data_IF_242743084804
#
_entry.id   IF_242743084804
#
_cell.length_a   1.000
_cell.length_b   1.000
_cell.length_c   1.000
_cell.angle_alpha   90.00
_cell.angle_beta   90.00
_cell.angle_gamma   90.00
#
_symmetry.space_group_name_H-M   'P 1'
#
loop_
_entity.id
_entity.type
_entity.pdbx_description
1 polymer ?
#
# COMPACT_ATOMS: atom_id res chain seq x y z
N UNK A 1 6.86 22.41 3.30
CA UNK A 1 8.11 22.38 2.44
C UNK A 1 9.06 23.17 1.96
N UNK A 2 8.75 24.55 2.54
CA UNK A 2 9.47 25.71 2.46
C UNK A 2 9.40 26.70 1.48
N UNK A 3 9.34 27.76 1.24
CA UNK A 3 9.13 28.83 -0.11
C UNK A 3 10.61 28.74 -0.79
N UNK A 4 10.68 29.00 -2.03
CA UNK A 4 12.13 29.17 -2.60
C UNK A 4 11.95 30.74 -2.85
N UNK A 5 13.03 31.35 -2.14
CA UNK A 5 12.88 32.81 -1.97
C UNK A 5 13.28 33.56 -3.66
N UNK A 6 14.75 32.78 -4.13
CA UNK A 6 15.47 33.51 -4.88
C UNK A 6 15.56 32.06 -6.35
N UNK A 7 14.83 32.16 -7.42
CA UNK A 7 14.87 30.80 -8.15
C UNK A 7 16.21 30.40 -9.34
N UNK A 8 16.98 31.93 -8.89
CA UNK A 8 18.39 32.07 -9.14
C UNK A 8 19.08 31.54 -8.84
N UNK A 9 19.26 31.28 -7.57
CA UNK A 9 20.03 30.76 -6.06
C UNK A 9 19.78 29.26 -5.75
N UNK A 10 18.61 29.29 -5.68
CA UNK A 10 17.34 28.20 -5.27
C UNK A 10 17.46 27.99 -3.72
N UNK A 11 17.28 28.82 -2.77
CA UNK A 11 17.96 28.88 -1.76
C UNK A 11 15.92 29.09 -0.98
N UNK A 12 16.19 27.83 -0.33
CA UNK A 12 14.70 28.19 0.60
C UNK A 12 14.58 29.54 1.96
N UNK A 13 13.57 29.79 1.71
CA UNK A 13 13.34 30.84 2.82
C UNK A 13 13.75 30.24 4.04
N UNK A 14 14.68 31.36 4.90
CA UNK A 14 15.32 31.24 6.27
C UNK A 14 13.78 30.78 7.61
N UNK A 15 12.81 31.24 7.41
CA UNK A 15 11.69 30.89 8.14
C UNK A 15 11.29 29.50 7.82
N UNK A 16 11.31 28.72 6.93
CA UNK A 16 11.61 26.98 6.70
C UNK A 16 12.66 26.17 7.93
N UNK A 17 11.85 25.73 8.40
CA UNK A 17 12.75 24.81 9.25
C UNK A 17 13.91 23.71 8.24
N UNK A 18 13.46 23.53 6.86
CA UNK A 18 14.29 22.86 6.44
C UNK A 18 15.27 23.63 5.30
N UNK A 19 15.36 25.14 5.89
CA UNK A 19 16.23 25.30 4.94
C UNK A 19 17.67 25.19 5.87
N UNK A 20 17.72 24.89 6.95
CA UNK A 20 18.88 24.77 8.43
C UNK A 20 19.22 22.77 7.43
N UNK A 21 19.04 22.26 6.56
CA UNK A 21 18.91 21.03 6.39
C UNK A 21 20.08 21.09 5.44
N UNK A 22 20.93 20.31 5.49
CA UNK A 22 22.63 19.97 5.03
C UNK A 22 22.77 18.76 4.08
N UNK A 23 22.89 18.63 2.84
CA UNK A 23 23.11 17.37 1.98
C UNK A 23 24.60 17.43 1.87
N UNK A 24 24.92 15.79 2.15
CA UNK A 24 26.28 15.43 2.23
C UNK A 24 26.10 14.11 0.95
N UNK A 25 27.15 13.02 1.20
CA UNK A 25 27.31 12.45 -0.14
C UNK A 25 27.23 12.79 -1.05
N UNK A 26 27.64 14.13 -1.66
CA UNK A 26 27.44 15.02 -2.88
C UNK A 26 28.97 13.92 -3.56
N UNK A 27 28.09 13.57 -4.90
CA UNK A 27 29.74 12.48 -5.78
C UNK A 27 30.62 13.66 -6.01
N UNK A 28 32.07 13.03 -5.76
CA UNK A 28 33.00 13.55 -6.38
C UNK A 28 33.76 13.37 -7.06
N UNK A 29 33.78 13.55 -8.32
CA UNK A 29 34.10 12.86 -9.83
C UNK A 29 35.61 12.40 -9.58
N UNK A 30 35.39 10.83 -9.71
CA UNK A 30 36.56 9.97 -9.66
C UNK A 30 36.91 9.12 -8.93
N UNK A 31 36.52 8.97 -7.69
CA UNK A 31 36.86 8.27 -6.41
C UNK A 31 35.86 6.29 -6.01
N UNK A 32 36.08 5.53 -5.62
CA UNK A 32 34.96 4.79 -5.48
C UNK A 32 34.96 4.96 -3.67
N UNK A 33 35.59 5.83 -3.23
CA UNK A 33 35.39 6.23 -1.70
C UNK A 33 33.80 6.35 -1.13
N UNK A 34 33.19 5.63 -0.28
CA UNK A 34 31.93 5.82 0.13
C UNK A 34 31.36 7.42 0.72
N UNK A 35 30.34 7.25 1.46
CA UNK A 35 29.64 8.79 1.51
C UNK A 35 30.75 8.54 3.07
N UNK A 36 30.97 10.24 3.53
CA UNK A 36 31.47 10.63 4.47
C UNK A 36 29.84 11.48 5.01
N UNK A 37 29.41 10.80 6.00
CA UNK A 37 28.14 11.42 6.56
C UNK A 37 28.20 12.51 7.51
N UNK A 38 29.61 12.68 7.78
CA UNK A 38 30.13 14.04 8.58
C UNK A 38 30.36 15.21 7.60
N UNK A 39 30.48 15.25 6.86
CA UNK A 39 30.74 16.32 6.15
C UNK A 39 29.49 16.86 5.18
N UNK A 40 29.45 18.24 5.34
CA UNK A 40 28.47 19.06 4.74
C UNK A 40 28.43 19.08 3.62
N UNK A 41 28.44 19.31 2.30
CA UNK A 41 28.51 19.42 1.20
C UNK A 41 27.95 20.89 0.87
N UNK A 42 26.56 21.09 1.60
CA UNK A 42 26.28 22.21 0.86
C UNK A 42 24.15 22.43 1.61
N UNK A 43 23.33 23.51 1.38
CA UNK A 43 22.32 23.51 1.69
C UNK A 43 21.42 23.06 0.72
N UNK A 44 19.88 22.60 0.79
CA UNK A 44 19.27 22.31 -0.30
C UNK A 44 19.04 23.41 -0.94
N UNK A 45 18.92 23.14 -2.86
CA UNK A 45 18.94 24.07 -3.56
C UNK A 45 17.05 23.28 -3.99
N UNK A 46 16.40 24.42 -4.50
CA UNK A 46 15.41 24.14 -4.99
C UNK A 46 14.83 24.89 -6.01
N UNK A 47 14.67 25.18 -7.13
CA UNK A 47 14.06 25.62 -8.51
C UNK A 47 12.82 25.41 -9.30
N UNK A 48 12.61 25.18 -8.84
CA UNK A 48 10.98 24.45 -9.54
C UNK A 48 10.40 25.36 -11.08
N UNK A 49 10.65 24.34 -11.85
CA UNK A 49 9.98 25.22 -13.38
C UNK A 49 10.91 25.94 -13.96
N UNK A 50 12.33 26.07 -13.50
CA UNK A 50 13.37 26.45 -14.18
C UNK A 50 14.10 25.90 -15.11
N UNK A 51 14.23 24.63 -15.07
CA UNK A 51 14.39 23.79 -16.00
C UNK A 51 14.05 23.91 -17.18
N UNK A 52 14.88 24.16 -18.56
CA UNK A 52 13.94 24.36 -19.24
C UNK A 52 13.63 23.17 -20.90
N UNK A 53 13.85 22.25 -20.03
CA UNK A 53 13.15 21.29 -20.68
C UNK A 53 12.26 20.51 -20.13
N UNK A 54 11.96 20.82 -18.61
CA UNK A 54 11.38 20.57 -17.64
C UNK A 54 10.69 21.55 -16.78
N UNK A 55 10.05 21.94 -17.70
CA UNK A 55 8.95 24.10 -16.67
C UNK A 55 8.12 23.40 -15.92
N UNK A 56 7.51 21.93 -16.36
CA UNK A 56 5.90 21.86 -16.53
C UNK A 56 5.87 20.31 -15.10
N UNK A 57 5.19 20.16 -14.14
CA UNK A 57 4.60 18.87 -13.90
C UNK A 57 4.07 18.27 -14.92
N UNK A 58 4.03 16.96 -14.68
CA UNK A 58 3.40 15.75 -15.71
C UNK A 58 1.99 16.37 -15.62
N UNK A 59 1.53 15.66 -16.88
CA UNK A 59 0.08 16.11 -17.79
C UNK A 59 -0.67 14.96 -17.22
N UNK A 60 -1.70 14.82 -16.96
CA UNK A 60 -2.58 13.66 -16.75
C UNK A 60 -2.76 12.17 -17.89
N UNK A 61 -2.26 13.02 -19.05
CA UNK A 61 -2.75 11.90 -20.23
C UNK A 61 -1.92 10.84 -19.91
N UNK A 62 -0.14 10.86 -19.17
CA UNK A 62 0.72 9.71 -19.30
C UNK A 62 0.60 9.17 -18.22
N UNK A 63 -0.34 9.55 -17.06
CA UNK A 63 -0.77 8.78 -16.11
C UNK A 63 -1.82 8.07 -16.38
N UNK A 64 -3.03 8.82 -16.75
CA UNK A 64 -4.28 8.05 -17.00
C UNK A 64 -3.93 6.85 -18.22
N UNK A 65 -2.98 6.98 -19.12
CA UNK A 65 -2.11 5.81 -19.89
C UNK A 65 -1.70 4.59 -18.61
N UNK A 66 -1.14 4.99 -18.41
CA UNK A 66 0.05 4.20 -17.10
C UNK A 66 -1.20 3.11 -16.42
N UNK A 67 -2.12 3.95 -15.92
CA UNK A 67 -2.85 3.20 -14.89
C UNK A 67 -4.13 2.08 -16.11
N UNK A 68 -3.31 2.39 -16.88
CA UNK A 68 -4.34 1.16 -18.08
C UNK A 68 -3.55 -0.05 -18.56
N UNK A 69 -2.53 0.43 -18.15
CA UNK A 69 -1.22 -0.80 -18.73
C UNK A 69 -1.21 -2.07 -17.44
N UNK A 70 -1.49 -2.88 -17.95
CA UNK A 70 -1.90 -4.76 -16.58
C UNK A 70 -0.14 -5.25 -16.66
N UNK A 71 0.57 -5.16 -17.47
CA UNK A 71 2.01 -5.75 -17.05
C UNK A 71 2.50 -4.96 -16.08
N UNK A 72 3.02 -5.67 -15.10
CA UNK A 72 4.07 -4.87 -14.19
C UNK A 72 5.43 -4.28 -14.77
N UNK A 73 5.99 -5.49 -15.91
CA UNK A 73 6.71 -5.05 -16.37
C UNK A 73 7.69 -5.71 -17.34
N UNK A 74 8.22 -5.44 -18.52
CA UNK A 74 8.53 -6.84 -19.55
C UNK A 74 10.20 -6.47 -19.94
N UNK A 75 10.60 -7.79 -20.64
CA UNK A 75 11.61 -7.40 -21.22
C UNK A 75 12.22 -6.35 -21.72
N UNK A 76 13.68 -5.50 -21.83
CA UNK A 76 14.54 -6.29 -21.07
C UNK A 76 14.56 -5.99 -19.23
N UNK A 77 13.67 -5.30 -18.63
CA UNK A 77 13.59 -5.04 -17.21
C UNK A 77 14.25 -4.17 -17.17
N UNK A 78 14.82 -2.77 -18.01
CA UNK A 78 15.44 -1.66 -18.01
C UNK A 78 14.74 -0.46 -18.46
N UNK A 79 15.33 0.69 -18.46
CA UNK A 79 14.83 1.80 -18.90
C UNK A 79 13.81 1.73 -20.56
N UNK A 80 14.18 0.72 -20.85
CA UNK A 80 14.16 0.28 -22.53
C UNK A 80 12.59 -0.66 -22.64
N UNK A 81 12.56 -0.66 -21.69
CA UNK A 81 11.15 -1.89 -21.69
C UNK A 81 9.78 -1.31 -22.07
N UNK A 82 9.67 0.08 -22.37
CA UNK A 82 9.06 0.65 -23.07
C UNK A 82 7.30 1.08 -22.31
N UNK A 83 5.82 1.00 -23.68
CA UNK A 83 5.30 1.26 -22.92
C UNK A 83 3.80 0.41 -22.61
N UNK A 84 4.30 -0.88 -22.54
CA UNK A 84 4.04 -1.81 -22.31
C UNK A 84 3.84 -2.58 -20.52
N UNK A 85 4.82 -1.37 -19.81
CA UNK A 85 5.64 -1.70 -18.70
C UNK A 85 4.92 -0.91 -17.98
N UNK A 86 4.43 -0.92 -16.75
CA UNK A 86 3.65 -0.21 -16.00
C UNK A 86 4.95 0.47 -15.12
N UNK A 87 5.30 -0.31 -14.78
CA UNK A 87 7.34 -0.29 -14.31
C UNK A 87 7.64 1.47 -14.75
N UNK A 88 7.96 0.73 -16.23
CA UNK A 88 8.63 1.82 -17.01
C UNK A 88 8.12 3.54 -17.21
N UNK A 89 6.71 3.07 -17.86
CA UNK A 89 6.36 4.30 -17.33
C UNK A 89 5.92 5.13 -16.49
N UNK A 90 5.64 4.54 -15.00
CA UNK A 90 5.68 5.10 -13.66
C UNK A 90 7.15 5.61 -13.42
N UNK A 91 7.88 4.79 -13.56
CA UNK A 91 9.28 5.55 -13.05
C UNK A 91 9.75 6.64 -14.29
N UNK A 92 9.28 6.71 -15.40
CA UNK A 92 9.58 8.07 -16.10
C UNK A 92 10.69 7.94 -17.32
N UNK A 93 10.48 6.91 -18.15
CA UNK A 93 11.44 6.36 -19.08
C UNK A 93 10.53 5.85 -20.24
N UNK A 94 9.26 5.80 -20.32
CA UNK A 94 8.26 5.40 -21.27
C UNK A 94 7.30 6.11 -21.18
N UNK A 95 6.58 6.45 -22.17
CA UNK A 95 5.32 7.26 -22.16
C UNK A 95 4.37 6.27 -23.53
N UNK A 96 3.31 7.12 -23.73
CA UNK A 96 1.99 6.35 -24.69
C UNK A 96 2.81 5.91 -25.77
N UNK A 97 3.66 6.30 -26.33
CA UNK A 97 4.29 6.22 -27.72
C UNK A 97 5.88 4.99 -27.53
N UNK A 98 6.37 4.58 -26.25
CA UNK A 98 7.63 3.99 -26.07
C UNK A 98 8.44 4.45 -25.29
N UNK A 99 9.28 3.70 -25.27
CA UNK A 99 10.86 4.62 -24.47
C UNK A 99 11.27 6.11 -24.51
N UNK A 100 11.52 6.48 -24.17
CA UNK A 100 11.85 8.21 -24.39
C UNK A 100 12.97 8.31 -24.52
N UNK A 101 14.50 7.66 -24.16
CA UNK A 101 15.19 7.88 -24.55
C UNK A 101 15.83 8.59 -23.20
N UNK A 102 16.39 10.02 -23.59
CA UNK A 102 16.96 10.77 -22.31
C UNK A 102 15.78 11.57 -21.86
N UNK A 103 14.52 11.47 -22.02
CA UNK A 103 13.82 12.10 -21.67
C UNK A 103 12.51 12.11 -20.67
N UNK A 104 12.85 12.97 -19.44
CA UNK A 104 11.78 12.28 -18.51
C UNK A 104 10.67 12.95 -18.25
N UNK A 105 9.65 11.56 -17.97
CA UNK A 105 8.37 11.82 -17.59
C UNK A 105 7.87 11.47 -16.76
N UNK A 106 6.42 11.50 -16.38
CA UNK A 106 5.75 11.11 -14.56
C UNK A 106 6.71 11.49 -13.14
N UNK A 107 7.54 10.45 -12.99
CA UNK A 107 7.97 10.50 -11.94
C UNK A 107 9.74 11.17 -12.06
N UNK A 108 10.33 10.99 -12.95
CA UNK A 108 11.51 11.51 -13.28
C UNK A 108 11.14 12.93 -14.05
N UNK A 109 10.03 12.80 -14.68
CA UNK A 109 9.93 14.65 -14.72
C UNK A 109 9.54 15.34 -13.31
N UNK A 110 9.14 15.16 -12.46
CA UNK A 110 8.82 15.85 -11.10
C UNK A 110 10.46 16.02 -10.28
N UNK A 111 11.39 14.61 -10.49
CA UNK A 111 12.23 15.38 -10.44
C UNK A 111 13.27 16.40 -11.15
N UNK A 112 13.11 16.11 -12.27
CA UNK A 112 13.30 17.37 -13.12
C UNK A 112 12.82 18.43 -13.28
N UNK A 113 11.85 18.70 -13.01
CA UNK A 113 10.95 20.38 -12.50
C UNK A 113 11.46 20.48 -11.78
N UNK A 114 11.82 20.65 -10.47
CA UNK A 114 12.39 20.91 -9.28
C UNK A 114 13.91 21.43 -9.30
N UNK A 115 14.80 21.27 -10.52
CA UNK A 115 16.14 21.72 -10.40
C UNK A 115 16.93 22.19 -9.42
N UNK A 116 17.27 21.18 -8.74
CA UNK A 116 18.43 21.29 -7.55
C UNK A 116 18.04 19.58 -7.14
N UNK A 117 19.03 20.02 -5.42
CA UNK A 117 18.76 18.88 -4.31
C UNK A 117 18.32 17.43 -5.24
N UNK A 118 17.19 17.96 -5.33
CA UNK A 118 15.71 16.83 -5.44
C UNK A 118 15.96 16.46 -6.93
N UNK A 119 17.07 17.01 -7.76
CA UNK A 119 17.35 16.23 -9.43
C UNK A 119 17.68 15.64 -9.38
N UNK A 120 18.68 15.29 -8.56
CA UNK A 120 20.63 14.53 -8.37
C UNK A 120 19.97 13.05 -7.65
N UNK A 121 20.43 12.31 -8.31
CA UNK A 121 20.13 10.76 -7.59
C UNK A 121 20.91 10.57 -6.19
N UNK A 122 22.10 11.19 -5.76
CA UNK A 122 22.40 11.28 -5.04
C UNK A 122 21.95 11.62 -3.87
N UNK A 123 21.74 13.12 -4.43
CA UNK A 123 21.13 13.86 -3.37
C UNK A 123 19.58 14.16 -3.14
N UNK A 124 18.83 13.59 -3.80
CA UNK A 124 17.11 13.56 -4.17
C UNK A 124 16.64 13.23 -2.82
N UNK A 125 16.95 12.57 -1.86
CA UNK A 125 16.16 12.26 -0.50
C UNK A 125 16.74 13.14 0.48
N UNK A 126 17.68 14.01 0.10
CA UNK A 126 17.74 15.03 1.45
C UNK A 126 16.96 16.33 1.25
N UNK A 127 16.03 16.71 -0.07
CA UNK A 127 15.06 17.19 0.31
C UNK A 127 13.66 16.20 0.60
N UNK A 128 13.51 16.77 1.53
CA UNK A 128 12.07 16.15 1.90
C UNK A 128 10.43 16.49 1.00
N UNK A 129 10.73 17.19 0.04
CA UNK A 129 9.62 16.66 -1.03
C UNK A 129 9.91 15.48 -1.29
N UNK A 130 11.09 14.59 -1.95
CA UNK A 130 11.16 13.54 -2.03
C UNK A 130 10.46 12.48 -1.46
N UNK A 131 9.72 12.18 0.27
CA UNK A 131 8.86 11.65 1.01
C UNK A 131 7.99 11.54 0.47
N UNK A 132 7.18 12.62 -0.04
CA UNK A 132 5.91 13.19 -0.63
C UNK A 132 5.83 12.62 -2.02
N UNK A 133 6.80 13.15 -2.86
CA UNK A 133 6.96 12.30 -3.94
C UNK A 133 6.49 11.22 -4.31
N UNK A 134 7.68 10.19 -3.05
CA UNK A 134 7.62 8.57 -3.42
C UNK A 134 6.38 7.99 -2.89
N UNK A 135 5.74 8.93 -1.65
CA UNK A 135 4.43 8.34 -1.28
C UNK A 135 3.18 8.56 -2.80
N UNK A 136 3.27 9.01 -3.41
CA UNK A 136 2.30 9.24 -4.62
C UNK A 136 2.61 8.55 -5.46
N UNK A 137 3.65 8.37 -5.76
CA UNK A 137 4.29 6.96 -6.90
C UNK A 137 4.10 5.63 -6.16
N UNK A 138 4.05 5.30 -4.72
CA UNK A 138 3.60 4.59 -4.17
C UNK A 138 2.13 4.10 -3.79
N UNK A 139 1.39 5.16 -3.96
CA UNK A 139 0.31 5.51 -4.07
C UNK A 139 -0.29 4.97 -5.44
N UNK A 140 0.28 5.02 -6.97
CA UNK A 140 0.02 4.60 -8.10
C UNK A 140 0.46 3.22 -8.29
N UNK A 141 1.04 2.72 -7.64
CA UNK A 141 1.63 1.66 -7.32
C UNK A 141 0.59 0.85 -6.75
N UNK A 142 -0.28 1.25 -5.39
CA UNK A 142 -0.68 0.41 -5.15
C UNK A 142 -2.48 0.65 -5.85
N UNK A 143 -2.99 1.39 -6.22
CA UNK A 143 -3.98 1.17 -7.11
C UNK A 143 -3.66 0.54 -8.13
N UNK A 144 -2.43 0.56 -8.98
CA UNK A 144 -2.27 -0.58 -10.18
C UNK A 144 -2.25 -1.86 -9.38
N UNK A 145 -1.69 -2.32 -7.92
CA UNK A 145 -1.93 -3.38 -7.65
C UNK A 145 -3.02 -3.94 -7.30
N UNK A 146 -4.12 -2.90 -6.68
CA UNK A 146 -5.34 -3.17 -6.41
C UNK A 146 -6.16 -4.12 -7.99
N UNK A 147 -5.58 -3.32 -8.70
CA UNK A 147 -6.68 -3.39 -10.07
C UNK A 147 -6.14 -4.23 -11.06
N UNK A 148 -4.98 -4.60 -10.73
CA UNK A 148 -4.63 -5.93 -11.41
C UNK A 148 -4.50 -7.32 -10.76
N UNK A 149 -4.17 -7.37 -9.73
CA UNK A 149 -4.10 -8.54 -8.51
C UNK A 149 -3.53 -9.30 -8.95
N UNK A 150 -1.62 -8.79 -9.71
CA UNK A 150 -0.73 -9.03 -10.19
C UNK A 150 -0.43 -10.69 -9.76
N UNK A 151 0.03 -11.94 -10.52
CA UNK A 151 0.82 -12.60 -9.63
C UNK A 151 2.20 -12.56 -9.37
N UNK A 152 2.73 -13.05 -8.24
CA UNK A 152 4.05 -12.74 -8.05
C UNK A 152 5.37 -13.44 -8.88
N UNK A 153 4.63 -14.06 -10.08
CA UNK A 153 5.50 -14.21 -11.31
C UNK A 153 5.89 -13.02 -11.86
N UNK A 154 4.90 -12.02 -12.34
CA UNK A 154 5.26 -10.79 -13.04
C UNK A 154 6.33 -10.02 -12.61
N UNK A 155 6.91 -10.32 -11.46
CA UNK A 155 8.12 -9.70 -10.97
C UNK A 155 9.34 -10.45 -11.61
N UNK A 156 10.39 -9.78 -12.33
CA UNK A 156 11.27 -10.89 -12.82
C UNK A 156 12.32 -11.15 -11.99
N UNK A 157 12.44 -12.90 -12.39
CA UNK A 157 13.08 -14.01 -11.17
C UNK A 157 14.36 -13.95 -11.87
N UNK A 158 14.58 -13.76 -13.31
CA UNK A 158 16.22 -13.59 -14.34
C UNK A 158 16.19 -12.27 -15.05
N UNK A 159 16.88 -11.89 -15.51
CA UNK A 159 17.38 -11.08 -16.59
C UNK A 159 17.24 -10.07 -16.50
N UNK A 160 16.86 -9.47 -15.18
CA UNK A 160 16.91 -7.87 -14.66
C UNK A 160 17.94 -7.60 -14.07
N UNK A 161 18.38 -6.37 -14.08
CA UNK A 161 19.40 -5.54 -13.79
C UNK A 161 19.91 -6.38 -12.62
N UNK A 162 21.57 -6.37 -12.25
CA UNK A 162 21.71 -6.62 -10.63
C UNK A 162 21.06 -5.87 -9.53
N UNK A 163 20.61 -6.26 -8.65
CA UNK A 163 19.65 -5.88 -7.46
C UNK A 163 18.25 -6.37 -7.95
N UNK A 164 17.88 -6.18 -9.25
CA UNK A 164 16.23 -5.77 -9.67
C UNK A 164 15.56 -7.29 -9.44
N UNK A 165 15.94 -8.53 -9.74
CA UNK A 165 15.15 -9.68 -9.48
C UNK A 165 14.67 -9.82 -8.45
N UNK A 166 13.30 -10.51 -8.75
CA UNK A 166 12.16 -10.90 -7.47
C UNK A 166 13.18 -11.38 -6.19
N UNK A 167 14.14 -12.27 -6.14
CA UNK A 167 14.55 -12.79 -5.13
C UNK A 167 15.81 -12.36 -4.56
N UNK A 168 16.26 -10.97 -5.28
CA UNK A 168 17.03 -9.75 -4.97
C UNK A 168 17.07 -9.58 -3.57
N UNK A 169 18.15 -9.39 -2.84
CA UNK A 169 18.08 -8.14 -1.18
C UNK A 169 18.46 -7.12 -2.37
N UNK A 170 16.93 -6.13 -1.20
CA UNK A 170 17.41 -4.88 -1.45
C UNK A 170 18.46 -4.16 -1.14
N UNK A 171 19.28 -3.57 -1.63
CA UNK A 171 20.74 -3.02 -1.13
C UNK A 171 20.26 -1.71 -0.71
N UNK A 172 20.82 -0.72 0.76
CA UNK A 172 21.58 -1.21 1.54
C UNK A 172 20.82 -2.05 2.79
N UNK A 173 19.64 -2.59 2.41
CA UNK A 173 18.69 -2.83 4.05
C UNK A 173 19.00 -3.80 5.00
N UNK A 174 19.12 -3.44 6.12
CA UNK A 174 19.06 -4.10 7.11
C UNK A 174 17.94 -4.32 8.50
N UNK A 175 17.15 -5.60 8.78
CA UNK A 175 17.83 -6.54 8.24
C UNK A 175 17.24 -6.85 6.61
N UNK A 176 17.97 -8.12 5.83
CA UNK A 176 17.76 -7.73 4.60
C UNK A 176 16.61 -8.54 4.33
N UNK A 177 16.36 -7.33 3.02
CA UNK A 177 14.66 -8.20 2.15
C UNK A 177 14.42 -7.67 0.99
N UNK A 178 13.75 -8.86 0.49
CA UNK A 178 14.26 -8.96 -0.73
C UNK A 178 12.67 -8.12 -1.77
N UNK A 179 12.98 -7.87 -3.06
CA UNK A 179 12.10 -7.37 -3.61
C UNK A 179 10.83 -7.48 -3.50
N UNK A 180 10.65 -9.31 -3.51
CA UNK A 180 9.10 -9.45 -3.27
C UNK A 180 8.03 -9.44 -2.27
N UNK A 181 9.09 -8.68 -0.85
CA UNK A 181 8.64 -8.75 0.07
C UNK A 181 7.22 -7.60 0.10
N UNK A 182 7.80 -5.78 -1.10
CA UNK A 182 7.19 -4.97 -1.46
C UNK A 182 6.03 -5.26 -2.04
N UNK A 183 6.05 -6.24 -3.06
CA UNK A 183 5.12 -6.18 -4.07
C UNK A 183 3.85 -7.19 -3.37
N UNK A 184 3.33 -6.00 -2.77
CA UNK A 184 1.98 -6.28 -1.69
C UNK A 184 1.34 -5.32 -1.45
N UNK A 185 -0.03 -5.46 -1.20
CA UNK A 185 -0.70 -4.14 -1.00
C UNK A 185 -0.43 -3.79 0.39
N UNK A 186 -1.00 -2.52 0.15
CA UNK A 186 0.00 -1.76 1.78
C UNK A 186 -0.45 -1.91 2.61
N UNK A 187 -1.82 -2.51 2.91
CA UNK A 187 -2.71 -3.02 3.97
C UNK A 187 -2.11 -4.14 4.48
N UNK A 188 -1.53 -4.64 3.63
CA UNK A 188 -0.85 -5.99 4.52
C UNK A 188 0.71 -5.92 4.86
N UNK A 189 0.85 -4.13 4.81
CA UNK A 189 2.53 -3.89 4.92
C UNK A 189 2.26 -2.70 5.95
N UNK A 190 1.14 -3.08 6.56
CA UNK A 190 0.64 -1.85 7.60
C UNK A 190 0.17 -0.15 7.69
N UNK A 191 -0.24 0.15 6.34
CA UNK A 191 -0.58 1.41 5.64
C UNK A 191 -1.16 1.53 4.78
N UNK A 192 -2.63 2.43 4.71
CA UNK A 192 -3.13 2.58 3.04
C UNK A 192 -3.25 4.29 3.13
N UNK A 193 -3.64 4.38 1.99
CA UNK A 193 -3.84 5.68 1.54
C UNK A 193 -5.60 5.97 1.51
N UNK A 194 -5.28 6.92 2.33
CA UNK A 194 -6.75 7.70 2.41
C UNK A 194 -7.94 7.91 1.64
N UNK A 195 -7.73 8.13 0.25
CA UNK A 195 -8.59 7.75 -0.64
C UNK A 195 -8.85 6.47 -1.42
N UNK A 196 -8.26 5.49 -0.47
CA UNK A 196 -8.04 4.12 -1.23
C UNK A 196 -8.83 3.15 0.01
N UNK A 197 -9.05 3.82 1.53
CA UNK A 197 -9.90 3.33 2.06
C UNK A 197 -11.38 3.03 1.67
N UNK A 198 -11.78 1.84 1.68
CA UNK A 198 -13.10 1.40 1.62
C UNK A 198 -13.85 1.75 3.21
N UNK A 199 -14.17 3.29 2.97
CA UNK A 199 -15.23 3.23 3.99
C UNK A 199 -16.63 2.15 4.20
N UNK A 200 -16.27 1.40 4.60
CA UNK A 200 -17.23 0.43 5.26
C UNK A 200 -18.79 1.58 5.49
N UNK A 201 -18.96 2.60 4.67
CA UNK A 201 -20.68 3.18 4.45
C UNK A 201 -21.33 1.72 4.45
N UNK A 202 -21.65 1.01 5.24
CA UNK A 202 -22.56 0.20 5.37
C UNK A 202 -23.84 0.32 4.07
N UNK A 203 -23.96 0.22 3.05
CA UNK A 203 -24.94 0.68 2.05
C UNK A 203 -26.25 0.44 2.96
N UNK A 204 -26.86 1.33 3.46
CA UNK A 204 -28.45 1.71 4.06
C UNK A 204 -28.92 1.15 3.24
N UNK A 205 -29.14 0.01 2.62
CA UNK A 205 -30.29 -0.79 1.68
C UNK A 205 -31.49 -0.69 2.28
N UNK A 206 -32.08 0.43 1.59
CA UNK A 206 -33.48 0.58 2.13
C UNK A 206 -34.02 -1.00 2.15
N UNK A 207 -34.44 -1.26 3.34
CA UNK A 207 -35.21 -2.26 3.78
C UNK A 207 -36.54 -2.34 2.85
N UNK A 208 -36.66 -3.84 1.67
CA UNK A 208 -37.57 -3.97 0.73
C UNK A 208 -39.00 -3.89 1.90
N UNK A 209 -39.66 -3.42 1.44
CA UNK A 209 -40.95 -3.42 2.05
C UNK A 209 -41.78 -4.72 2.28
N UNK A 210 -41.46 -5.95 1.33
CA UNK A 210 -41.53 -7.44 1.77
C UNK A 210 -40.78 -7.89 2.73
N UNK A 211 -39.71 -7.36 3.04
CA UNK A 211 -39.20 -7.82 4.37
C UNK A 211 -39.53 -7.07 5.62
N UNK A 212 -40.34 -5.96 5.59
CA UNK A 212 -40.83 -5.40 6.58
C UNK A 212 -42.35 -6.52 7.05
N UNK A 213 -42.83 -6.91 5.84
CA UNK A 213 -43.83 -7.67 6.05
C UNK A 213 -43.53 -8.99 6.46
N UNK A 214 -42.75 -9.45 5.99
CA UNK A 214 -42.42 -10.77 6.68
C UNK A 214 -41.74 -11.00 7.82
N UNK A 215 -41.21 -9.96 8.66
CA UNK A 215 -40.68 -9.85 10.14
C UNK A 215 -42.04 -9.36 11.00
N UNK A 216 -42.95 -8.50 10.32
CA UNK A 216 -44.11 -8.56 11.29
C UNK A 216 -45.20 -9.61 10.91
N UNK A 217 -45.51 -10.25 10.23
CA UNK A 217 -45.98 -11.58 10.51
C UNK A 217 -45.08 -13.14 11.02
N UNK A 218 -43.88 -13.06 10.75
CA UNK A 218 -43.36 -13.67 12.19
C UNK A 218 -43.53 -13.49 13.61
N UNK A 219 -43.46 -12.29 13.71
CA UNK A 219 -43.59 -11.52 15.57
C UNK A 219 -45.07 -11.91 15.60
N UNK A 220 -45.86 -11.65 14.81
CA UNK A 220 -47.51 -12.27 14.73
C UNK A 220 -47.70 -13.81 15.24
N UNK A 221 -46.87 -14.51 14.39
CA UNK A 221 -46.65 -16.05 14.46
C UNK A 221 -46.34 -16.08 15.93
N UNK A 222 -45.29 -15.74 16.34
CA UNK A 222 -44.81 -15.79 17.71
C UNK A 222 -46.13 -15.51 19.03
N UNK A 223 -46.35 -14.39 18.81
CA UNK A 223 -47.15 -14.24 19.67
C UNK A 223 -48.04 -15.24 19.86
N UNK A 224 -49.09 -15.28 18.75
CA UNK A 224 -49.78 -16.19 18.76
C UNK A 224 -49.03 -17.51 19.27
N UNK A 225 -48.41 -18.20 19.31
CA UNK A 225 -48.02 -19.34 19.67
C UNK A 225 -47.51 -19.08 21.22
N UNK A 226 -47.64 -18.27 21.59
CA UNK A 226 -46.82 -17.43 22.91
C UNK A 226 -48.27 -17.85 23.78
N UNK A 227 -49.31 -17.19 23.00
CA UNK A 227 -51.14 -17.12 23.48
C UNK A 227 -51.24 -18.72 23.52
N UNK A 228 -51.33 -19.19 22.50
CA UNK A 228 -51.89 -20.84 22.94
C UNK A 228 -50.93 -21.18 23.75
N UNK A 229 -49.71 -21.27 23.85
CA UNK A 229 -48.66 -21.76 25.00
C UNK A 229 -49.69 -21.68 26.45
N UNK A 230 -50.09 -20.01 26.66
CA UNK A 230 -50.65 -20.00 27.93
C UNK A 230 -51.67 -20.32 28.50
N UNK A 231 -52.67 -19.82 27.36
CA UNK A 231 -53.83 -20.83 27.15
C UNK A 231 -53.64 -22.14 27.41
N UNK A 232 -53.13 -23.05 26.89
CA UNK A 232 -52.69 -24.48 26.83
C UNK A 232 -52.39 -24.82 28.64
N UNK A 233 -51.11 -23.76 29.14
CA UNK A 233 -50.68 -23.93 30.53
C UNK A 233 -52.08 -23.44 31.58
N UNK A 234 -53.06 -22.58 31.10
CA UNK A 234 -53.80 -22.21 32.18
C UNK A 234 -55.27 -23.53 32.05
N UNK A 235 -55.30 -23.86 30.78
CA UNK A 235 -56.19 -25.22 30.86
C UNK A 235 -55.71 -26.78 31.73
N UNK A 236 -54.31 -26.73 31.13
CA UNK A 236 -53.43 -27.34 32.39
C UNK A 236 -53.92 -27.21 33.98
N UNK A 237 -53.35 -25.94 34.39
CA UNK A 237 -53.35 -25.59 35.73
C UNK A 237 -55.58 -25.72 36.48
N UNK A 238 -56.04 -25.64 35.59
CA UNK A 238 -57.11 -26.01 35.15
C UNK A 238 -57.54 -27.45 36.10
N UNK A 239 -56.58 -27.76 34.80
CA UNK A 239 -57.11 -29.73 35.08
C UNK A 239 -55.97 -30.33 36.23
N UNK A 240 -54.80 -29.44 36.60
CA UNK A 240 -54.20 -30.21 37.84
C UNK A 240 -54.42 -30.10 38.92
N UNK A 241 -55.55 -29.78 39.42
CA UNK A 241 -56.15 -30.69 40.87
C UNK A 241 -56.16 -31.78 41.69
N UNK A 242 -55.77 -32.54 40.63
CA UNK A 242 -55.83 -33.84 41.04
C UNK A 242 -54.75 -34.39 40.10
N UNK A 243 -54.17 -34.75 41.60
CA UNK A 243 -52.65 -36.00 41.26
C UNK A 243 -51.62 -35.41 40.97
N UNK A 244 -50.22 -35.35 41.55
CA UNK A 244 -48.71 -35.62 42.05
C UNK A 244 -49.03 -37.13 41.28
N UNK A 245 -47.94 -37.27 41.02
CA UNK A 245 -46.54 -37.90 41.24
C UNK A 245 -45.15 -38.25 40.20
N UNK A 246 -44.16 -37.77 41.01
CA UNK A 246 -42.78 -38.06 40.74
C UNK A 246 -42.29 -39.05 40.17
N UNK A 247 -41.50 -39.02 38.79
CA UNK A 247 -40.15 -39.76 38.89
C UNK A 247 -38.98 -39.11 37.93
N UNK A 248 -37.72 -39.23 39.13
CA UNK A 248 -36.97 -38.71 38.44
C UNK A 248 -36.21 -39.08 37.18
N UNK A 249 -35.31 -38.63 36.65
CA UNK A 249 -34.05 -39.16 35.86
C UNK A 249 -32.82 -38.28 35.58
N UNK A 250 -32.33 -37.73 35.78
CA UNK A 250 -30.80 -36.74 35.16
C UNK A 250 -30.22 -37.67 34.15
N UNK A 251 -29.68 -36.82 33.07
CA UNK A 251 -28.89 -37.01 32.30
C UNK A 251 -28.09 -35.50 31.74
N UNK A 252 -27.08 -35.70 32.68
CA UNK A 252 -26.43 -34.64 31.56
C UNK A 252 -25.36 -34.82 30.84
N UNK A 253 -25.54 -34.39 29.60
CA UNK A 253 -24.56 -34.22 28.65
C UNK A 253 -23.62 -32.76 27.78
N UNK A 254 -22.78 -32.37 28.71
CA UNK A 254 -22.08 -31.16 28.12
C UNK A 254 -20.96 -31.35 26.45
N UNK A 255 -21.54 -31.10 25.97
CA UNK A 255 -20.66 -30.96 24.37
C UNK A 255 -19.55 -29.59 24.77
N UNK A 256 -18.20 -29.59 24.78
CA UNK A 256 -17.25 -28.50 24.45
C UNK A 256 -17.43 -27.75 23.48
N UNK A 257 -17.25 -26.24 23.92
CA UNK A 257 -16.91 -25.20 22.58
C UNK A 257 -15.71 -25.74 21.83
N UNK A 258 -16.04 -25.40 20.29
CA UNK A 258 -14.37 -25.51 19.90
C UNK A 258 -14.06 -24.15 19.47
N UNK A 259 -13.10 -23.78 20.19
CA UNK A 259 -12.69 -22.43 20.00
C UNK A 259 -11.23 -22.10 19.25
N UNK A 260 -11.67 -22.04 18.03
CA UNK A 260 -10.56 -21.69 17.19
C UNK A 260 -9.49 -20.20 17.33
N UNK A 261 -8.10 -20.74 16.84
CA UNK A 261 -7.41 -20.17 17.84
C UNK A 261 -6.85 -18.72 17.40
N UNK A 262 -7.06 -17.97 18.09
CA UNK A 262 -6.69 -16.77 18.22
C UNK A 262 -4.50 -16.57 17.95
N UNK A 263 -4.15 -15.86 17.26
CA UNK A 263 -3.02 -15.39 16.87
C UNK A 263 -2.26 -14.57 17.94
N UNK A 264 -1.26 -15.00 18.90
CA UNK A 264 -0.78 -14.28 19.62
C UNK A 264 0.57 -13.98 19.54
N UNK A 265 1.13 -12.69 19.00
CA UNK A 265 3.00 -12.30 18.88
C UNK A 265 3.35 -12.25 20.04
N UNK A 266 4.53 -13.17 19.71
CA UNK A 266 5.51 -13.06 20.92
C UNK A 266 6.29 -14.29 21.35
N UNK A 267 7.14 -15.63 20.32
CA UNK A 267 8.07 -16.56 20.73
C UNK A 267 8.64 -16.57 19.70
N UNK A 268 10.00 -15.87 20.20
CA UNK A 268 10.59 -16.77 19.21
C UNK A 268 11.68 -18.04 18.61
N UNK A 269 10.82 -18.88 18.16
CA UNK A 269 11.64 -19.88 17.50
C UNK A 269 11.38 -20.11 16.19
N UNK A 270 12.07 -19.76 15.23
CA UNK A 270 11.94 -20.33 14.15
C UNK A 270 13.85 -20.01 13.29
N UNK A 271 14.13 -21.37 13.15
CA UNK A 271 15.29 -21.78 12.56
C UNK A 271 15.64 -21.43 11.49
N UNK A 272 16.69 -20.84 10.88
CA UNK A 272 17.40 -20.66 10.02
C UNK A 272 18.23 -21.67 9.23
N UNK A 273 17.38 -21.53 8.22
CA UNK A 273 18.11 -22.14 7.30
C UNK A 273 19.04 -21.69 6.33
N UNK A 274 20.79 -22.41 6.45
CA UNK A 274 21.41 -21.92 5.60
C UNK A 274 21.34 -22.42 3.81
N UNK A 275 21.76 -21.73 2.96
CA UNK A 275 22.26 -21.86 1.83
C UNK A 275 22.94 -21.22 0.95
N UNK A 276 24.41 -21.53 1.12
CA UNK A 276 25.35 -21.15 0.78
C UNK A 276 25.41 -22.87 -0.07
N UNK A 277 26.27 -22.18 -0.68
CA UNK A 277 26.28 -23.41 -2.41
C UNK A 277 25.63 -23.56 -3.72
N UNK A 278 25.20 -23.31 -4.45
CA UNK A 278 26.32 -23.62 -5.10
C UNK A 278 26.12 -22.52 -6.49
N UNK A 279 27.41 -22.49 -7.30
CA UNK A 279 27.30 -21.81 -8.71
C UNK A 279 26.84 -20.63 -9.41
#
# INVERSE_FOLDING_TARGET
>A
MGKTINFTEGTLDDLSFFAKFKVRCVPSNGGCTGCNPLEDSGDIIRRPGTNPQYQFLPNHTDINYLMTVSNYDLLPYNRFSGNMSFRNLLEGFGDINGPTGDRMVTHNQVHAYMNGTFSELATAAYDPVFQLHHAFIDKLLEIWLRDNTPALSELPEFEAEAGHNRMTNMVPFFPVKKNYLYFAHSHSLGYDYDSLVQTSVIPRAPINPVWIIVIVEAGLVLLLVVVIIELARKKSRSSSSLRSTSVHSNATASIPDEEQPIFKPGDPSYKTYNAAETS
#
